data_IF_732728196407
#
_entry.id   IF_732728196407
#
_cell.length_a   1.000
_cell.length_b   1.000
_cell.length_c   1.000
_cell.angle_alpha   90.00
_cell.angle_beta   90.00
_cell.angle_gamma   90.00
#
_symmetry.space_group_name_H-M   'P 1'
#
loop_
_entity.id
_entity.type
_entity.pdbx_description
1 polymer ?
#
# COMPACT_ATOMS: atom_id res chain seq x y z
N UNK A 1 -16.64 -48.65 -10.60
CA UNK A 1 -14.86 -49.18 -10.94
C UNK A 1 -14.41 -47.99 -10.72
N UNK A 2 -13.73 -46.80 -9.67
CA UNK A 2 -12.84 -45.96 -9.11
C UNK A 2 -13.68 -44.26 -9.38
N UNK A 3 -14.24 -44.27 -7.95
CA UNK A 3 -13.83 -43.12 -7.38
C UNK A 3 -12.55 -42.55 -6.40
N UNK A 4 -11.89 -43.60 -5.80
CA UNK A 4 -11.40 -44.00 -4.58
C UNK A 4 -9.90 -43.32 -5.26
N UNK A 5 -9.40 -43.79 -6.37
CA UNK A 5 -8.02 -42.83 -6.68
C UNK A 5 -7.90 -41.34 -6.58
N UNK A 6 -9.07 -40.54 -6.51
CA UNK A 6 -8.98 -38.93 -7.19
C UNK A 6 -9.03 -38.33 -5.49
N UNK A 7 -10.08 -39.02 -4.65
CA UNK A 7 -10.04 -38.75 -3.33
C UNK A 7 -8.93 -39.07 -2.56
N UNK A 8 -7.91 -40.04 -2.65
CA UNK A 8 -6.58 -40.27 -2.62
C UNK A 8 -5.65 -39.43 -3.13
N UNK A 9 -5.70 -38.94 -4.00
CA UNK A 9 -4.42 -38.21 -4.25
C UNK A 9 -5.00 -36.24 -3.66
N UNK A 10 -6.19 -36.28 -3.63
CA UNK A 10 -6.68 -35.13 -3.34
C UNK A 10 -6.33 -34.84 -1.59
N UNK A 11 -6.33 -35.75 -0.72
CA UNK A 11 -6.15 -36.21 0.58
C UNK A 11 -4.44 -35.96 0.64
N UNK A 12 -3.71 -36.58 -0.48
CA UNK A 12 -2.48 -36.19 0.01
C UNK A 12 -1.86 -34.91 -0.75
N UNK A 13 -2.40 -34.49 -1.57
CA UNK A 13 -1.86 -33.16 -1.71
C UNK A 13 -2.38 -32.11 -0.47
N UNK A 14 -3.58 -32.13 -0.72
CA UNK A 14 -4.01 -31.41 1.25
C UNK A 14 -3.28 -31.82 1.90
N UNK A 15 -2.68 -32.50 2.19
CA UNK A 15 -1.47 -33.16 3.51
C UNK A 15 -0.25 -32.74 3.47
N UNK A 16 0.48 -32.82 2.17
CA UNK A 16 1.73 -31.81 1.52
C UNK A 16 1.89 -30.49 1.49
N UNK A 17 0.18 -29.97 1.15
CA UNK A 17 0.29 -29.01 1.12
C UNK A 17 0.48 -28.17 2.60
N UNK A 18 -0.21 -28.53 3.55
CA UNK A 18 -0.42 -28.14 4.94
C UNK A 18 0.73 -28.58 5.80
N UNK A 19 1.83 -30.01 4.89
CA UNK A 19 2.79 -30.01 5.96
C UNK A 19 4.26 -28.91 5.49
N UNK A 20 3.90 -28.58 4.05
CA UNK A 20 4.85 -27.56 3.80
C UNK A 20 4.58 -26.41 4.27
N UNK A 21 3.22 -25.55 4.61
CA UNK A 21 3.06 -24.30 5.59
C UNK A 21 3.61 -24.68 7.15
N UNK A 22 3.33 -25.83 7.65
CA UNK A 22 3.81 -25.89 8.88
C UNK A 22 5.85 -25.72 8.91
N UNK A 23 6.13 -26.33 7.85
CA UNK A 23 7.40 -26.21 7.77
C UNK A 23 8.07 -24.80 7.45
N UNK A 24 7.25 -23.93 6.67
CA UNK A 24 7.93 -22.79 6.05
C UNK A 24 7.59 -22.06 7.83
N UNK A 25 6.13 -21.95 8.41
CA UNK A 25 6.20 -21.43 9.64
C UNK A 25 7.33 -21.59 10.71
N UNK A 26 7.81 -22.79 10.29
CA UNK A 26 8.62 -22.97 11.42
C UNK A 26 10.15 -22.22 11.08
N UNK A 27 9.92 -22.22 10.16
CA UNK A 27 11.51 -21.91 9.20
C UNK A 27 11.25 -20.27 9.77
N UNK A 28 10.18 -19.40 9.65
CA UNK A 28 10.42 -18.15 9.63
C UNK A 28 10.15 -17.75 10.93
N UNK A 29 9.38 -18.46 12.45
CA UNK A 29 9.78 -18.46 13.72
C UNK A 29 11.15 -18.44 13.77
N UNK A 30 12.30 -19.77 13.15
CA UNK A 30 13.32 -19.63 13.57
C UNK A 30 14.34 -18.42 13.60
N UNK A 31 14.04 -18.22 12.39
CA UNK A 31 14.63 -16.49 11.12
C UNK A 31 14.54 -15.15 12.43
N UNK A 32 13.38 -15.45 13.01
CA UNK A 32 12.47 -14.06 13.16
C UNK A 32 13.16 -14.48 14.85
N UNK A 33 13.54 -14.99 15.58
CA UNK A 33 14.44 -15.27 16.57
C UNK A 33 15.99 -15.31 16.45
N UNK A 34 16.19 -16.07 15.53
CA UNK A 34 18.06 -15.86 15.34
C UNK A 34 18.51 -14.81 15.09
N UNK A 35 17.38 -14.14 13.95
CA UNK A 35 18.42 -12.24 13.38
C UNK A 35 17.49 -11.66 14.50
N UNK A 36 17.46 -11.62 15.57
CA UNK A 36 16.59 -10.79 16.83
C UNK A 36 15.48 -9.92 15.99
N UNK A 37 14.73 -10.00 15.05
CA UNK A 37 13.49 -9.16 14.29
C UNK A 37 12.58 -8.84 15.26
N UNK A 38 12.00 -9.20 15.93
CA UNK A 38 11.25 -8.81 16.89
C UNK A 38 11.25 -7.26 17.61
N UNK A 39 12.40 -6.94 18.59
CA UNK A 39 13.09 -5.66 18.83
C UNK A 39 12.89 -4.67 17.91
N UNK A 40 14.16 -5.01 16.75
CA UNK A 40 13.83 -4.22 15.79
C UNK A 40 12.39 -3.55 15.48
N UNK A 41 11.66 -5.03 14.64
CA UNK A 41 10.41 -4.37 14.23
C UNK A 41 9.36 -3.78 15.30
N UNK A 42 9.63 -3.68 16.49
CA UNK A 42 8.71 -3.11 17.31
C UNK A 42 8.97 -1.86 17.79
N UNK A 43 10.53 -1.12 17.36
CA UNK A 43 11.30 0.09 17.11
C UNK A 43 10.39 0.89 16.39
N UNK A 44 10.62 -0.39 14.89
CA UNK A 44 10.53 0.53 13.83
C UNK A 44 8.75 1.28 13.77
N UNK A 45 8.15 -0.02 14.27
CA UNK A 45 6.24 1.02 14.30
C UNK A 45 6.18 1.92 15.43
N UNK A 46 7.12 1.53 16.63
CA UNK A 46 6.84 3.07 17.93
C UNK A 46 7.85 4.27 17.04
N UNK A 47 8.59 4.17 16.16
CA UNK A 47 9.70 5.20 15.53
C UNK A 47 8.13 5.69 14.08
N UNK A 48 7.63 5.13 13.31
CA UNK A 48 6.63 5.29 12.82
C UNK A 48 5.05 6.10 13.59
N UNK A 49 4.76 5.30 14.81
CA UNK A 49 3.68 5.73 15.68
C UNK A 49 4.10 7.27 16.32
N UNK A 50 5.39 7.30 16.02
CA UNK A 50 5.89 8.69 17.34
C UNK A 50 6.25 8.19 18.64
N UNK A 51 5.85 6.51 19.32
CA UNK A 51 6.19 6.45 20.71
C UNK A 51 7.54 5.83 20.49
N UNK A 52 8.67 6.89 20.00
CA UNK A 52 10.30 6.34 20.10
C UNK A 52 10.71 7.22 19.35
N UNK A 53 12.01 7.80 19.71
CA UNK A 53 12.55 8.80 19.33
C UNK A 53 13.80 8.57 18.77
N UNK A 54 15.29 9.86 19.39
CA UNK A 54 16.24 9.84 18.82
C UNK A 54 17.16 8.77 20.47
N UNK A 55 16.26 8.25 21.17
CA UNK A 55 17.46 8.07 22.80
C UNK A 55 16.88 6.68 22.83
N UNK A 56 15.74 6.18 22.07
CA UNK A 56 15.34 4.85 21.82
C UNK A 56 16.51 4.40 20.45
N UNK A 57 16.11 4.76 19.15
CA UNK A 57 17.20 4.64 18.51
C UNK A 57 18.36 4.73 18.74
N UNK A 58 18.77 5.64 19.16
CA UNK A 58 20.58 5.70 19.63
C UNK A 58 20.99 4.16 20.80
N UNK A 59 19.85 4.10 21.52
CA UNK A 59 20.21 2.74 22.70
C UNK A 59 19.81 1.60 22.20
N UNK A 60 18.92 1.35 21.01
CA UNK A 60 18.90 -0.03 20.34
C UNK A 60 20.29 0.04 19.49
N UNK A 61 20.70 1.13 18.69
CA UNK A 61 22.11 0.39 18.05
C UNK A 61 23.28 0.04 18.76
N UNK A 62 23.24 1.11 20.14
CA UNK A 62 24.45 0.68 20.95
C UNK A 62 24.34 -0.81 21.58
N UNK A 63 23.34 -1.25 21.67
CA UNK A 63 23.07 -2.11 22.51
C UNK A 63 23.19 -3.76 21.45
N UNK A 64 22.02 -3.41 20.38
CA UNK A 64 22.61 -4.57 19.15
C UNK A 64 23.33 -4.26 18.26
N UNK A 65 24.69 -4.40 18.36
CA UNK A 65 25.66 -4.03 17.62
C UNK A 65 25.68 -5.11 16.30
N UNK A 66 25.34 -6.27 16.53
CA UNK A 66 25.12 -7.97 16.29
C UNK A 66 24.21 -7.67 14.71
N UNK A 67 23.57 -6.54 15.00
CA UNK A 67 22.47 -7.14 14.06
C UNK A 67 22.94 -6.26 12.17
N UNK A 68 22.38 -7.27 11.06
CA UNK A 68 22.96 -7.24 10.27
C UNK A 68 23.15 -5.84 9.95
N UNK A 69 24.45 -5.19 8.74
CA UNK A 69 23.88 -3.45 8.23
C UNK A 69 22.54 -3.46 7.99
N UNK A 70 21.55 -4.09 6.91
CA UNK A 70 20.58 -3.90 6.36
C UNK A 70 20.10 -3.99 7.23
N UNK A 71 19.61 -4.46 8.88
CA UNK A 71 18.19 -3.96 9.21
C UNK A 71 18.62 -2.93 10.19
N UNK A 72 20.07 -2.60 10.75
CA UNK A 72 20.76 -0.53 10.71
C UNK A 72 19.85 0.03 10.20
N UNK A 73 19.87 0.12 8.83
CA UNK A 73 20.07 0.66 7.86
C UNK A 73 18.02 0.81 7.54
N UNK A 74 17.76 -0.13 7.53
CA UNK A 74 16.27 -0.22 6.98
C UNK A 74 15.57 0.70 8.61
N UNK A 75 16.21 0.34 9.58
CA UNK A 75 15.72 1.12 10.58
C UNK A 75 15.80 2.92 10.45
N UNK A 76 17.15 3.09 9.74
CA UNK A 76 17.71 4.36 9.75
C UNK A 76 16.99 5.51 8.81
N UNK A 77 17.04 4.23 7.54
CA UNK A 77 15.55 5.09 6.14
C UNK A 77 14.55 5.44 7.15
N UNK A 78 13.87 4.67 8.14
CA UNK A 78 12.55 4.83 8.28
C UNK A 78 12.79 6.14 9.55
N UNK A 79 13.30 5.86 10.16
CA UNK A 79 14.28 7.58 11.09
C UNK A 79 13.98 8.52 10.32
N UNK A 80 14.83 8.65 9.38
CA UNK A 80 14.74 9.51 8.21
C UNK A 80 14.13 10.30 8.10
N UNK A 81 13.15 9.50 7.38
CA UNK A 81 11.81 9.59 6.45
C UNK A 81 10.61 10.71 7.65
N UNK A 82 10.89 9.67 8.90
CA UNK A 82 9.53 9.99 10.35
C UNK A 82 10.22 11.94 10.47
N UNK A 83 11.61 11.73 10.87
CA UNK A 83 12.44 12.68 11.49
C UNK A 83 13.59 13.36 10.41
N UNK A 84 13.46 13.58 9.49
CA UNK A 84 14.12 14.69 8.84
C UNK A 84 15.07 15.64 9.13
N UNK A 85 14.97 16.13 10.25
CA UNK A 85 15.07 17.62 10.88
C UNK A 85 16.84 17.09 11.33
N UNK A 86 16.75 15.25 12.24
CA UNK A 86 17.48 14.39 12.74
C UNK A 86 19.12 14.13 11.73
N UNK A 87 18.59 14.38 10.54
CA UNK A 87 19.84 14.01 9.59
C UNK A 87 20.28 15.54 8.89
N UNK A 88 19.75 16.18 9.43
CA UNK A 88 20.51 17.91 8.99
C UNK A 88 21.86 18.11 10.10
N UNK A 89 22.95 18.34 9.11
CA UNK A 89 24.36 18.62 9.44
C UNK A 89 25.13 17.48 10.04
N UNK A 90 25.60 17.53 11.36
CA UNK A 90 26.38 16.40 11.65
C UNK A 90 25.64 15.57 12.57
N UNK A 91 24.38 15.49 12.81
CA UNK A 91 23.86 15.10 13.57
C UNK A 91 23.60 13.06 12.80
N UNK A 92 23.31 13.33 11.46
CA UNK A 92 22.94 12.17 10.38
C UNK A 92 24.20 10.90 10.99
N UNK A 93 25.43 12.31 10.05
CA UNK A 93 26.80 11.10 9.88
C UNK A 93 26.97 10.77 11.70
N UNK A 94 26.91 11.49 12.70
CA UNK A 94 27.48 10.70 14.00
C UNK A 94 26.58 9.76 14.15
N UNK A 95 24.84 9.10 13.63
CA UNK A 95 24.03 8.25 13.98
C UNK A 95 24.82 6.77 13.17
N UNK A 96 24.61 7.36 11.83
CA UNK A 96 25.04 6.43 11.09
C UNK A 96 26.83 5.86 11.50
N UNK A 97 27.48 6.07 11.69
CA UNK A 97 28.63 5.96 12.30
C UNK A 97 28.54 4.92 13.80
N UNK A 98 27.74 5.66 14.33
CA UNK A 98 27.08 4.48 15.89
C UNK A 98 26.76 3.21 14.70
N UNK A 99 25.85 3.46 14.20
CA UNK A 99 25.58 2.11 13.87
C UNK A 99 26.51 1.30 12.84
N UNK A 100 27.50 1.97 12.93
CA UNK A 100 28.88 1.07 11.97
C UNK A 100 28.40 0.94 10.09
N UNK A 101 27.60 2.05 9.67
CA UNK A 101 27.65 1.39 8.52
C UNK A 101 28.71 2.07 7.43
N UNK A 102 28.11 1.61 6.09
CA UNK A 102 29.56 1.53 5.38
C UNK A 102 29.29 3.08 4.42
N UNK A 103 30.06 3.71 3.74
CA UNK A 103 29.78 4.89 3.11
C UNK A 103 28.78 5.08 2.09
N UNK A 104 28.26 3.79 1.94
CA UNK A 104 27.60 3.61 0.53
C UNK A 104 26.02 3.38 1.33
N UNK A 105 26.17 2.77 2.55
CA UNK A 105 24.92 3.03 3.03
C UNK A 105 24.48 4.36 3.38
N UNK A 106 25.67 4.94 3.66
CA UNK A 106 25.21 6.62 4.40
C UNK A 106 24.69 7.24 3.33
N UNK A 107 25.30 7.16 2.08
CA UNK A 107 24.62 7.82 0.71
C UNK A 107 23.32 7.03 0.54
N UNK A 108 22.90 5.91 0.78
CA UNK A 108 21.78 5.19 0.89
C UNK A 108 20.56 6.12 1.04
N UNK A 109 20.21 6.29 2.70
CA UNK A 109 20.03 7.28 3.47
C UNK A 109 19.87 8.64 2.56
N UNK A 110 20.76 9.13 2.41
CA UNK A 110 20.38 10.92 1.58
C UNK A 110 20.08 10.54 0.50
N UNK A 111 19.92 9.52 -0.24
CA UNK A 111 19.45 8.90 -1.92
C UNK A 111 17.59 9.16 -1.81
N UNK A 112 17.25 9.31 -0.01
CA UNK A 112 15.92 9.33 0.24
C UNK A 112 14.74 10.10 -0.39
N UNK A 113 15.87 11.72 -0.80
CA UNK A 113 15.29 12.60 -0.98
C UNK A 113 15.44 12.78 -2.40
N UNK A 114 15.57 11.64 -2.85
CA UNK A 114 15.41 11.98 -4.67
C UNK A 114 13.73 11.42 -4.80
N UNK A 115 13.52 10.70 -3.85
CA UNK A 115 11.88 9.96 -4.03
C UNK A 115 11.12 10.96 -3.38
N UNK A 116 10.98 12.16 -3.34
CA UNK A 116 9.99 13.17 -2.86
C UNK A 116 9.84 12.93 -1.47
N UNK A 117 10.53 12.28 -0.64
CA UNK A 117 10.07 12.01 1.15
C UNK A 117 10.84 13.29 1.72
N UNK A 118 11.49 14.15 1.22
CA UNK A 118 12.03 15.01 2.91
C UNK A 118 11.66 16.73 2.84
N UNK A 119 11.08 16.99 1.30
CA UNK A 119 10.35 18.07 0.69
C UNK A 119 9.41 18.22 1.19
N UNK A 120 8.62 17.85 3.12
CA UNK A 120 7.72 18.99 3.59
C UNK A 120 8.22 20.48 3.74
N UNK A 121 7.34 21.09 2.39
CA UNK A 121 7.55 22.59 2.16
C UNK A 121 7.88 22.73 3.49
N UNK A 122 8.62 23.74 3.74
CA UNK A 122 9.01 24.72 4.82
C UNK A 122 7.81 25.81 4.22
N UNK A 123 6.78 25.11 5.03
CA UNK A 123 5.25 26.39 4.58
C UNK A 123 6.28 27.83 5.32
N UNK A 124 6.52 28.69 3.85
CA UNK A 124 7.24 30.19 4.20
C UNK A 124 6.65 30.54 5.86
N UNK A 125 7.14 31.37 6.37
CA UNK A 125 7.24 31.84 7.49
C UNK A 125 7.05 33.02 7.36
N UNK A 126 5.64 33.00 6.88
CA UNK A 126 4.86 34.10 6.59
C UNK A 126 3.43 34.30 6.83
N UNK A 127 3.37 34.63 8.46
CA UNK A 127 2.11 35.49 8.88
C UNK A 127 2.28 35.12 10.44
N UNK A 128 2.53 35.76 11.29
CA UNK A 128 2.23 35.90 12.35
C UNK A 128 1.01 35.46 13.01
N UNK A 129 1.08 33.96 13.53
CA UNK A 129 0.16 33.27 14.61
C UNK A 129 1.11 32.67 15.76
N UNK A 130 0.65 33.59 17.01
CA UNK A 130 1.34 33.16 18.10
C UNK A 130 -0.23 32.61 18.41
N UNK A 131 0.63 30.86 18.51
CA UNK A 131 -0.20 29.74 19.24
C UNK A 131 0.44 29.18 19.90
N UNK A 132 0.79 29.53 21.22
CA UNK A 132 1.02 29.02 22.16
C UNK A 132 0.71 27.39 22.66
N UNK A 133 1.19 26.60 21.92
CA UNK A 133 -0.05 25.47 22.29
C UNK A 133 1.41 24.29 22.81
N UNK A 134 1.67 24.38 23.92
CA UNK A 134 2.88 23.78 24.54
C UNK A 134 2.63 22.19 25.00
N UNK A 135 1.73 21.55 23.99
CA UNK A 135 2.01 20.03 23.39
C UNK A 135 3.07 20.28 22.75
N UNK A 136 4.09 19.24 23.36
CA UNK A 136 5.17 17.80 22.18
C UNK A 136 4.34 17.63 20.73
N UNK A 137 4.62 17.91 19.80
CA UNK A 137 3.89 17.13 18.39
C UNK A 137 4.57 15.61 18.29
N UNK A 138 3.80 15.32 18.66
CA UNK A 138 4.00 13.68 18.54
C UNK A 138 4.46 13.28 16.89
N UNK A 139 5.75 13.72 16.39
CA UNK A 139 6.22 13.20 14.91
C UNK A 139 5.63 12.10 14.62
N UNK A 140 4.14 11.59 14.72
CA UNK A 140 3.82 10.35 14.08
C UNK A 140 3.71 10.41 12.43
N UNK A 141 4.02 9.52 11.83
CA UNK A 141 4.05 9.58 10.40
C UNK A 141 2.60 8.54 9.94
N UNK A 142 2.25 7.89 10.74
CA UNK A 142 0.87 7.48 10.95
C UNK A 142 0.18 7.30 12.33
N UNK A 143 -1.34 7.53 12.01
CA UNK A 143 -1.86 7.58 13.34
C UNK A 143 -2.51 5.90 13.30
N UNK A 144 -2.68 5.71 14.42
CA UNK A 144 -3.11 3.89 15.08
C UNK A 144 -4.74 3.96 14.58
N UNK A 145 -5.22 3.10 14.47
CA UNK A 145 -6.35 2.72 14.03
C UNK A 145 -7.17 1.89 15.14
N UNK A 146 -8.34 2.49 15.85
CA UNK A 146 -8.96 2.23 16.63
C UNK A 146 -10.24 1.05 16.68
N UNK A 147 -10.01 0.34 15.14
CA UNK A 147 -11.63 -0.59 14.95
C UNK A 147 -10.75 -1.74 14.52
N UNK A 148 -9.44 -2.27 14.88
CA UNK A 148 -9.18 -3.95 14.79
C UNK A 148 -8.50 -4.40 15.59
N UNK A 149 -9.38 -5.78 16.69
CA UNK A 149 -8.99 -6.22 17.62
C UNK A 149 -7.45 -6.90 17.67
N UNK A 150 -6.39 -6.21 18.16
CA UNK A 150 -5.06 -6.53 18.51
C UNK A 150 -4.67 -8.08 18.32
N UNK A 151 -4.83 -8.42 17.06
CA UNK A 151 -4.40 -9.96 16.95
C UNK A 151 -3.17 -10.05 17.08
N UNK A 152 -2.01 -9.09 16.77
CA UNK A 152 -0.41 -9.16 16.55
C UNK A 152 -0.15 -7.68 16.95
N UNK A 153 0.72 -7.68 18.58
CA UNK A 153 1.27 -6.46 18.74
C UNK A 153 2.37 -5.85 17.84
N UNK A 154 3.23 -6.85 16.44
CA UNK A 154 3.49 -6.01 15.83
C UNK A 154 3.36 -5.99 14.16
N UNK A 155 1.89 -5.54 14.45
CA UNK A 155 1.89 -5.75 12.82
C UNK A 155 0.08 -4.64 13.32
N UNK A 156 0.28 -3.35 13.45
CA UNK A 156 0.04 -1.84 13.34
C UNK A 156 -0.23 -1.19 12.20
N UNK A 157 1.38 -1.42 11.63
CA UNK A 157 1.50 -0.39 10.52
C UNK A 157 0.43 -1.40 9.10
N UNK A 158 -0.11 -0.18 9.00
CA UNK A 158 -0.88 0.15 7.28
C UNK A 158 0.11 0.49 6.46
N UNK A 159 -0.22 0.21 5.25
CA UNK A 159 0.72 1.18 3.65
C UNK A 159 -0.41 2.05 3.17
N UNK A 160 0.07 3.16 2.96
CA UNK A 160 -0.65 4.42 2.63
C UNK A 160 -1.73 4.21 1.70
N UNK A 161 -1.74 3.55 0.68
CA UNK A 161 -2.78 2.75 -0.19
C UNK A 161 -3.87 2.47 0.24
N UNK A 162 -3.76 1.93 1.88
CA UNK A 162 -5.26 1.61 2.38
C UNK A 162 -6.02 2.63 2.96
N UNK A 163 -5.36 3.67 3.10
CA UNK A 163 -6.08 5.23 3.39
C UNK A 163 -6.75 5.77 2.33
N UNK A 164 -5.82 6.06 1.15
CA UNK A 164 -5.95 6.23 -0.25
C UNK A 164 -7.29 5.60 -0.86
N UNK A 165 -7.32 4.52 -0.77
CA UNK A 165 -8.11 3.44 -1.95
C UNK A 165 -9.95 3.87 -0.85
N UNK A 166 -9.67 4.08 0.86
CA UNK A 166 -10.43 4.19 1.69
C UNK A 166 -11.33 5.48 1.42
N UNK A 167 -10.46 6.75 0.63
CA UNK A 167 -10.83 7.89 0.61
C UNK A 167 -11.55 7.80 -0.67
N UNK A 168 -10.72 7.20 -1.66
CA UNK A 168 -11.53 7.43 -3.11
C UNK A 168 -12.67 6.55 -2.96
N UNK A 169 -13.02 5.65 -2.38
CA UNK A 169 -14.15 4.31 -1.93
C UNK A 169 -15.08 5.26 -1.84
N UNK A 170 -14.91 6.17 -1.10
CA UNK A 170 -15.94 7.59 -0.04
C UNK A 170 -16.20 8.63 -1.10
N UNK A 171 -15.09 8.78 -2.36
CA UNK A 171 -15.56 10.37 -2.91
C UNK A 171 -14.47 11.33 -1.92
N UNK A 172 -13.94 11.07 -1.15
CA UNK A 172 -12.94 11.89 -0.24
C UNK A 172 -11.56 12.52 -0.37
N UNK A 173 -11.72 11.79 -1.48
CA UNK A 173 -10.20 12.08 -1.87
C UNK A 173 -9.61 13.27 -2.38
N UNK A 174 -8.61 13.95 -1.76
CA UNK A 174 -8.23 15.28 -1.89
C UNK A 174 -7.83 15.65 -3.07
N UNK A 175 -8.74 16.63 -3.85
CA UNK A 175 -8.39 17.17 -5.73
C UNK A 175 -7.10 17.73 -5.73
N UNK A 176 -6.69 18.79 -4.45
CA UNK A 176 -5.23 19.24 -4.53
C UNK A 176 -4.00 18.09 -5.27
N UNK A 177 -4.34 16.65 -4.25
CA UNK A 177 -3.40 16.02 -4.15
C UNK A 177 -3.40 14.48 -5.42
N UNK A 178 -4.91 14.61 -5.71
CA UNK A 178 -4.95 13.35 -6.74
C UNK A 178 -5.84 14.46 -7.73
N UNK A 179 -5.79 14.90 -8.60
CA UNK A 179 -6.60 16.34 -9.74
C UNK A 179 -7.10 15.12 -11.06
N UNK A 180 -8.40 14.56 -10.83
CA UNK A 180 -8.73 13.92 -12.15
C UNK A 180 -8.90 14.52 -13.35
N UNK A 181 -8.60 13.68 -13.82
CA UNK A 181 -7.94 13.94 -15.61
C UNK A 181 -9.57 14.71 -16.31
N UNK A 182 -10.37 13.70 -16.06
CA UNK A 182 -11.64 13.77 -16.71
C UNK A 182 -12.56 14.27 -15.63
N UNK A 183 -13.07 15.60 -15.54
CA UNK A 183 -13.89 16.00 -14.80
C UNK A 183 -15.27 15.25 -15.73
N UNK A 184 -15.76 14.06 -14.33
CA UNK A 184 -17.37 14.00 -15.09
C UNK A 184 -17.87 15.19 -15.14
N UNK A 185 -18.41 15.68 -15.76
CA UNK A 185 -19.28 16.93 -16.56
C UNK A 185 -20.66 16.25 -15.34
N UNK A 186 -21.10 17.34 -14.93
CA UNK A 186 -22.05 17.41 -13.86
C UNK A 186 -23.59 17.11 -15.08
N UNK A 187 -23.51 15.62 -14.19
CA UNK A 187 -24.93 15.29 -14.48
C UNK A 187 -25.84 15.74 -13.65
N UNK A 188 -26.72 17.00 -14.12
CA UNK A 188 -27.59 17.88 -13.30
C UNK A 188 -28.80 16.58 -13.11
N UNK A 189 -28.32 15.80 -11.62
CA UNK A 189 -29.86 14.85 -11.00
C UNK A 189 -30.31 16.44 -10.03
N UNK A 190 -31.19 16.43 -10.98
CA UNK A 190 -32.13 17.65 -10.76
C UNK A 190 -32.91 17.43 -9.37
N UNK A 191 -32.73 17.37 -8.35
CA UNK A 191 -33.15 17.53 -6.97
C UNK A 191 -34.59 17.72 -7.45
N UNK A 192 -35.75 17.03 -7.78
CA UNK A 192 -37.20 17.99 -8.24
C UNK A 192 -37.93 16.50 -7.33
N UNK A 193 -38.07 16.97 -6.38
CA UNK A 193 -39.99 16.43 -5.53
C UNK A 193 -40.77 16.12 -6.66
N UNK A 194 -40.87 14.78 -7.05
CA UNK A 194 -42.22 14.81 -7.75
C UNK A 194 -43.08 14.63 -6.64
N UNK A 195 -43.95 15.87 -6.66
CA UNK A 195 -45.30 15.67 -6.16
C UNK A 195 -46.27 14.95 -7.73
N UNK A 196 -47.66 13.93 -7.34
CA UNK A 196 -48.33 13.85 -8.46
C UNK A 196 -48.94 14.92 -9.12
N UNK A 197 -49.08 14.23 -10.53
CA UNK A 197 -50.27 14.59 -11.45
C UNK A 197 -50.44 14.02 -12.69
N UNK A 198 -51.24 12.78 -13.14
CA UNK A 198 -51.97 12.26 -14.40
C UNK A 198 -52.27 13.51 -15.51
N UNK A 199 -51.70 13.19 -17.01
CA UNK A 199 -52.41 13.15 -17.95
C UNK A 199 -51.57 13.08 -19.11
N UNK A 200 -52.10 12.63 -20.22
CA UNK A 200 -52.70 12.41 -21.94
C UNK A 200 -51.32 12.55 -22.78
N UNK A 201 -51.00 11.22 -23.47
CA UNK A 201 -50.66 11.25 -24.61
C UNK A 201 -50.31 12.65 -25.76
N UNK A 202 -48.50 12.22 -26.17
CA UNK A 202 -48.40 12.86 -27.25
C UNK A 202 -46.64 12.07 -27.96
N UNK A 203 -46.71 10.80 -28.83
CA UNK A 203 -45.44 10.43 -29.06
C UNK A 203 -44.59 11.70 -30.06
N UNK A 204 -43.41 11.97 -29.70
CA UNK A 204 -42.55 11.45 -30.75
C UNK A 204 -41.21 11.04 -30.67
N UNK A 205 -40.51 10.04 -31.79
CA UNK A 205 -39.27 10.00 -32.26
C UNK A 205 -38.47 8.67 -31.54
N UNK A 206 -38.46 7.85 -32.86
CA UNK A 206 -37.71 7.15 -32.71
C UNK A 206 -36.20 7.64 -33.15
N UNK A 207 -35.47 7.03 -32.77
CA UNK A 207 -33.83 7.62 -33.02
C UNK A 207 -33.33 6.67 -33.71
N UNK A 208 -32.54 6.59 -35.17
CA UNK A 208 -32.11 5.33 -35.33
C UNK A 208 -30.46 5.63 -35.53
N UNK A 209 -30.01 5.32 -34.10
CA UNK A 209 -28.44 5.19 -34.83
C UNK A 209 -28.14 4.22 -33.49
N UNK A 210 -28.41 3.22 -33.72
CA UNK A 210 -27.65 1.87 -33.12
C UNK A 210 -26.15 1.85 -33.57
N UNK A 211 -25.72 1.90 -32.84
CA UNK A 211 -24.03 1.35 -32.16
C UNK A 211 -24.28 0.35 -31.82
N UNK A 212 -23.92 -0.92 -32.95
CA UNK A 212 -24.00 -2.08 -32.87
C UNK A 212 -22.83 -2.37 -31.68
N UNK A 213 -23.33 -2.81 -30.47
CA UNK A 213 -21.99 -3.50 -29.59
C UNK A 213 -21.10 -4.29 -30.43
N UNK A 214 -20.17 -4.29 -30.51
CA UNK A 214 -19.22 -5.71 -31.05
C UNK A 214 -19.58 -7.30 -30.58
N UNK A 215 -20.10 -8.33 -31.33
CA UNK A 215 -20.41 -9.37 -30.69
C UNK A 215 -19.31 -10.34 -29.80
N UNK A 216 -18.33 -9.86 -29.87
CA UNK A 216 -17.52 -10.61 -29.16
C UNK A 216 -17.93 -9.66 -27.56
N UNK A 217 -18.40 -9.13 -26.83
CA UNK A 217 -19.16 -8.82 -25.69
C UNK A 217 -20.26 -9.69 -25.24
N UNK A 218 -21.13 -10.24 -26.20
CA UNK A 218 -22.17 -10.75 -25.86
C UNK A 218 -21.60 -12.28 -25.01
N UNK A 219 -22.10 -11.81 -23.93
CA UNK A 219 -22.37 -13.18 -22.92
C UNK A 219 -23.12 -13.97 -23.45
N UNK A 220 -22.77 -15.19 -23.60
CA UNK A 220 -24.18 -16.17 -24.50
C UNK A 220 -24.14 -16.90 -23.23
N UNK A 221 -25.39 -16.62 -22.34
CA UNK A 221 -26.25 -17.25 -21.50
C UNK A 221 -26.95 -18.21 -21.79
N UNK A 222 -26.35 -19.72 -22.31
CA UNK A 222 -26.81 -20.99 -22.69
C UNK A 222 -26.95 -21.58 -21.09
N UNK A 223 -27.58 -21.83 -20.55
CA UNK A 223 -28.29 -22.75 -19.58
C UNK A 223 -28.76 -24.15 -20.27
N UNK A 224 -27.16 -24.83 -20.43
CA UNK A 224 -26.94 -26.21 -20.75
C UNK A 224 -26.27 -26.96 -19.70
N UNK A 225 -26.91 -27.77 -18.79
CA UNK A 225 -25.96 -28.23 -17.48
C UNK A 225 -24.88 -29.13 -17.85
N UNK A 226 -24.05 -29.37 -17.32
CA UNK A 226 -23.14 -30.53 -17.11
C UNK A 226 -21.17 -29.92 -17.28
N UNK A 227 -20.91 -28.99 -16.61
CA UNK A 227 -19.40 -29.45 -16.85
C UNK A 227 -18.75 -28.93 -15.29
N UNK A 228 -18.10 -30.01 -14.69
CA UNK A 228 -17.19 -29.76 -13.40
C UNK A 228 -16.56 -29.14 -13.55
N UNK A 229 -16.27 -27.65 -13.50
CA UNK A 229 -15.71 -26.64 -12.78
C UNK A 229 -16.12 -25.52 -12.36
N UNK A 230 -16.01 -25.55 -10.67
CA UNK A 230 -17.11 -24.96 -10.21
C UNK A 230 -16.94 -23.66 -9.57
N UNK A 231 -14.63 -23.65 -9.44
CA UNK A 231 -13.79 -22.45 -8.74
C UNK A 231 -14.19 -21.56 -9.47
N UNK A 232 -13.88 -21.69 -10.72
CA UNK A 232 -13.45 -20.14 -11.75
C UNK A 232 -15.21 -19.91 -11.90
N UNK A 233 -15.95 -20.44 -12.01
CA UNK A 233 -17.35 -19.63 -12.11
C UNK A 233 -17.86 -19.19 -10.80
N UNK A 234 -17.71 -19.27 -9.91
CA UNK A 234 -17.94 -18.60 -8.68
C UNK A 234 -16.90 -17.60 -8.47
N UNK A 235 -15.75 -17.35 -8.28
CA UNK A 235 -15.02 -16.38 -9.29
C UNK A 235 -15.38 -14.99 -10.18
N UNK A 236 -15.82 -15.71 -10.88
CA UNK A 236 -16.31 -15.15 -11.92
C UNK A 236 -17.81 -14.15 -11.75
N UNK A 237 -18.61 -15.06 -11.14
CA UNK A 237 -20.12 -14.55 -10.60
C UNK A 237 -19.77 -13.30 -9.36
N UNK A 238 -19.36 -13.31 -8.34
CA UNK A 238 -18.49 -12.44 -7.83
C UNK A 238 -17.93 -11.56 -8.20
N UNK A 239 -17.08 -11.22 -8.76
CA UNK A 239 -16.64 -10.20 -9.81
C UNK A 239 -18.14 -9.32 -10.37
N UNK A 240 -19.14 -10.11 -11.42
CA UNK A 240 -20.09 -9.41 -11.24
C UNK A 240 -20.94 -8.94 -10.78
N UNK A 241 -21.05 -9.05 -9.68
CA UNK A 241 -21.57 -8.17 -8.44
C UNK A 241 -20.92 -7.51 -7.76
N UNK A 242 -19.31 -6.98 -7.96
CA UNK A 242 -18.69 -5.71 -7.81
C UNK A 242 -18.81 -4.75 -8.25
N UNK A 243 -18.99 -3.29 -6.89
CA UNK A 243 -18.70 -1.81 -7.74
C UNK A 243 -17.75 -1.84 -9.03
N UNK A 244 -17.84 -0.53 -9.28
CA UNK A 244 -16.78 0.31 -10.27
C UNK A 244 -15.45 0.07 -9.32
N UNK A 245 -14.67 -0.63 -10.50
CA UNK A 245 -13.24 -1.03 -10.49
C UNK A 245 -11.94 -0.24 -9.78
N UNK A 246 -11.57 -0.29 -9.21
CA UNK A 246 -10.05 0.30 -8.53
C UNK A 246 -8.60 -0.25 -9.11
N UNK A 247 -8.16 0.73 -10.36
CA UNK A 247 -6.95 0.96 -10.54
C UNK A 247 -5.89 1.43 -10.15
N UNK A 248 -4.71 0.84 -9.68
CA UNK A 248 -3.89 1.51 -9.25
C UNK A 248 -2.15 0.90 -9.76
N UNK A 249 -1.94 2.14 -10.02
CA UNK A 249 -0.61 1.42 -10.84
C UNK A 249 0.65 2.22 -10.25
N UNK A 250 1.66 1.96 -9.28
CA UNK A 250 2.72 2.02 -8.58
C UNK A 250 3.85 2.14 -9.48
N UNK A 251 4.23 3.36 -9.66
CA UNK A 251 5.82 3.29 -10.08
C UNK A 251 6.74 3.40 -9.52
N UNK A 252 8.02 2.75 -9.61
CA UNK A 252 9.00 2.25 -9.14
C UNK A 252 9.15 0.58 -8.04
N UNK A 253 7.68 0.44 -7.92
CA UNK A 253 7.24 -0.59 -6.97
C UNK A 253 6.44 -0.94 -6.35
N UNK A 254 5.76 -1.96 -6.26
CA UNK A 254 5.30 -2.42 -5.07
C UNK A 254 5.67 -3.33 -4.18
N UNK A 255 5.29 -3.39 -2.63
CA UNK A 255 5.67 -4.31 -1.78
C UNK A 255 4.09 -5.49 -1.42
N UNK A 256 4.87 -6.43 -1.19
CA UNK A 256 4.01 -7.81 -0.70
C UNK A 256 2.67 -7.10 0.45
N UNK A 257 2.80 -6.11 1.50
CA UNK A 257 2.40 -5.00 2.33
C UNK A 257 0.93 -4.76 1.40
N UNK A 258 1.67 -4.07 0.44
CA UNK A 258 0.39 -3.24 -0.54
C UNK A 258 -0.53 -4.21 -1.31
N UNK A 259 0.22 -5.42 -1.47
CA UNK A 259 -0.66 -6.19 -2.49
C UNK A 259 -1.84 -6.96 -1.41
N UNK A 260 -1.39 -6.84 0.01
CA UNK A 260 -2.14 -7.76 1.47
C UNK A 260 -3.15 -6.27 1.24
N UNK A 261 -3.11 -5.33 1.42
CA UNK A 261 -4.12 -4.31 1.24
C UNK A 261 -5.11 -4.10 0.30
N UNK A 262 -5.09 -4.29 -1.46
CA UNK A 262 -5.76 -4.30 -2.46
C UNK A 262 -6.50 -5.31 -2.17
N UNK A 263 -5.99 -6.50 -1.95
CA UNK A 263 -7.16 -8.07 -1.72
C UNK A 263 -7.99 -7.89 -0.44
N UNK A 264 -7.32 -7.38 0.81
CA UNK A 264 -7.89 -6.85 1.50
C UNK A 264 -9.29 -6.38 1.84
N UNK A 265 -8.97 -4.78 0.73
CA UNK A 265 -9.63 -3.91 0.19
C UNK A 265 -10.91 -4.18 0.01
N UNK A 266 -10.54 -5.25 -1.48
CA UNK A 266 -11.36 -5.79 -2.39
C UNK A 266 -12.80 -6.85 -1.66
N UNK A 267 -12.64 -7.84 -0.51
CA UNK A 267 -13.55 -8.21 0.10
C UNK A 267 -14.32 -7.21 1.01
N UNK A 268 -13.68 -6.43 1.93
CA UNK A 268 -14.41 -5.22 2.37
C UNK A 268 -15.31 -4.06 1.72
N UNK A 269 -14.96 -3.34 0.53
CA UNK A 269 -15.41 -2.59 -0.33
C UNK A 269 -16.64 -3.23 -1.18
N UNK A 270 -16.26 -4.30 -1.24
CA UNK A 270 -17.47 -5.26 -2.85
C UNK A 270 -16.94 -5.26 -3.72
N UNK A 271 -15.42 -4.01 -3.99
CA UNK A 271 -15.28 -3.66 -4.93
C UNK A 271 -14.06 -4.13 -5.61
N UNK A 272 -13.58 -4.22 -7.16
CA UNK A 272 -12.47 -5.08 -7.46
C UNK A 272 -11.07 -4.10 -7.44
N UNK A 273 -10.31 -4.55 -6.64
CA UNK A 273 -9.43 -3.57 -6.60
C UNK A 273 -7.88 -4.20 -7.61
N UNK A 274 -7.47 -3.55 -8.46
CA UNK A 274 -6.20 -3.88 -9.19
C UNK A 274 -4.91 -3.46 -8.86
N UNK A 275 -3.99 -3.47 -8.09
CA UNK A 275 -3.05 -2.83 -7.89
C UNK A 275 -1.92 -3.63 -8.94
N UNK A 276 -1.32 -2.86 -10.43
CA UNK A 276 -0.04 -2.61 -10.64
C UNK A 276 0.92 -2.56 -10.37
N UNK A 277 2.45 -2.47 -10.87
CA UNK A 277 3.65 -1.72 -10.65
C UNK A 277 4.24 -2.29 -11.57
N UNK A 278 5.95 -1.31 -11.62
CA UNK A 278 7.23 -1.71 -11.91
C UNK A 278 7.19 -2.82 -12.47
N UNK A 279 7.92 -3.20 -10.80
CA UNK A 279 7.94 -4.70 -9.97
C UNK A 279 7.30 -4.58 -8.57
N UNK A 280 7.43 -6.02 -8.29
CA UNK A 280 7.39 -6.54 -7.02
C UNK A 280 8.72 -6.20 -5.92
N UNK A 281 8.71 -5.49 -4.99
CA UNK A 281 10.35 -5.28 -4.25
C UNK A 281 9.97 -5.79 -2.85
N UNK A 282 10.62 -6.57 -2.47
CA UNK A 282 11.36 -6.77 -0.90
C UNK A 282 12.36 -6.23 -0.55
N UNK A 283 12.46 -5.61 0.58
CA UNK A 283 13.53 -4.98 1.09
C UNK A 283 14.72 -4.75 1.15
N UNK A 284 15.71 -5.36 0.95
CA UNK A 284 16.83 -6.22 0.17
C UNK A 284 16.72 -4.96 -1.29
N UNK A 285 15.76 -5.36 -2.45
CA UNK A 285 15.70 -4.98 -3.13
C UNK A 285 15.20 -3.51 -3.18
N UNK A 286 14.44 -2.94 -2.72
CA UNK A 286 14.51 -1.62 -2.40
C UNK A 286 15.47 -0.66 -2.16
N UNK A 287 16.35 -1.03 -1.14
CA UNK A 287 17.60 -0.75 -0.60
C UNK A 287 18.72 -0.45 -1.83
N UNK A 288 18.73 -2.04 -2.51
CA UNK A 288 19.98 -1.91 -4.09
C UNK A 288 19.16 -0.81 -5.25
N UNK A 289 18.00 -0.66 -5.24
CA UNK A 289 17.48 0.33 -6.08
C UNK A 289 18.32 1.74 -5.75
N UNK A 290 17.85 2.12 -4.04
CA UNK A 290 18.32 3.28 -3.59
C UNK A 290 19.71 3.17 -3.62
N UNK A 291 20.68 2.54 -3.47
CA UNK A 291 21.79 2.96 -3.54
C UNK A 291 22.51 3.51 -4.92
N UNK A 292 21.67 2.64 -5.94
CA UNK A 292 22.22 2.99 -7.37
C UNK A 292 21.76 4.34 -7.69
N UNK A 293 20.66 4.72 -7.14
CA UNK A 293 20.41 5.93 -7.62
C UNK A 293 21.55 7.59 -7.37
N UNK A 294 21.80 7.80 -8.72
CA UNK A 294 22.96 9.11 -8.26
C UNK A 294 22.71 10.06 -8.82
N UNK A 295 22.93 11.50 -8.28
CA UNK A 295 22.54 12.98 -8.55
C UNK A 295 22.63 12.88 -10.29
N UNK A 296 23.57 11.95 -10.92
CA UNK A 296 23.69 12.46 -12.26
C UNK A 296 22.72 11.73 -13.08
N UNK A 297 21.86 10.31 -12.65
CA UNK A 297 20.94 10.02 -12.87
C UNK A 297 19.55 10.75 -13.23
N UNK A 298 19.38 11.38 -11.92
CA UNK A 298 17.92 12.54 -12.20
C UNK A 298 18.33 13.58 -12.96
N UNK A 299 19.32 13.64 -13.27
CA UNK A 299 19.52 15.47 -14.10
C UNK A 299 19.11 15.05 -15.20
N UNK A 300 19.10 13.37 -16.20
CA UNK A 300 19.31 13.31 -17.59
C UNK A 300 17.73 12.75 -17.65
N UNK A 301 17.04 12.40 -16.62
CA UNK A 301 15.35 12.83 -17.23
C UNK A 301 14.95 14.42 -16.96
N UNK A 302 15.64 14.91 -16.27
CA UNK A 302 14.69 16.55 -16.62
C UNK A 302 15.41 17.29 -17.92
N UNK A 303 16.22 16.76 -18.85
CA UNK A 303 16.53 17.17 -20.07
C UNK A 303 15.72 16.92 -21.21
N UNK A 304 14.87 16.33 -20.74
CA UNK A 304 13.85 15.69 -21.57
C UNK A 304 12.74 15.99 -22.22
N UNK A 305 12.05 17.37 -21.31
CA UNK A 305 10.68 17.79 -20.97
C UNK A 305 10.69 19.00 -22.18
#
# INVERSE_FOLDING_TARGET
MKPTSRATNKKEVDKSDLLNRIHDRRKINKLIREIGLRDIGQLEQDVVFGDAGAKEVISFLRIKQDLSPENKLRLLMIYAVVYPEKFEGDKGEKLMQLAKLSPEDMKTVSNLKYLGGLDRQKESRGSFSLKFDTHKKKNAARKERNDEEETWALSRFYPMIEELIGKLSKGELPQDGYPCMNEPSPTVHGSSQSASVRTTQGQPAHSMRSRRTPTWAKSRNSDDGYSSDSVLRHASSDFKRMGQRIFIFMIGGATRSELRVAHKLTSKLKREVILGSSSLDDPPQFITKLKMLTAQDVSVDRLHI
#
